data_IF_509575634811
#
_entry.id   IF_509575634811
#
_cell.length_a   1.000
_cell.length_b   1.000
_cell.length_c   1.000
_cell.angle_alpha   90.00
_cell.angle_beta   90.00
_cell.angle_gamma   90.00
#
_symmetry.space_group_name_H-M   'P 1'
#
loop_
_entity.id
_entity.type
_entity.pdbx_description
1 polymer ?
#
# COMPACT_ATOMS: atom_id res chain seq x y z
N UNK A 1 2.74 5.52 11.81
CA UNK A 1 4.55 4.69 11.86
C UNK A 1 4.44 3.69 10.84
N UNK A 2 5.92 3.40 10.01
CA UNK A 2 5.88 2.65 9.70
C UNK A 2 7.48 1.61 10.69
N UNK A 3 6.84 0.30 11.19
CA UNK A 3 8.03 -0.83 12.02
C UNK A 3 8.76 -1.01 11.43
N UNK A 4 9.08 -1.02 10.06
CA UNK A 4 10.29 -0.98 9.45
C UNK A 4 11.67 -0.08 9.84
N UNK A 5 11.55 1.75 10.09
CA UNK A 5 12.16 2.31 10.29
C UNK A 5 11.73 2.99 11.65
N UNK A 6 10.72 2.92 12.79
CA UNK A 6 10.33 3.41 14.14
C UNK A 6 10.72 2.33 14.77
N UNK A 7 11.33 3.11 15.84
CA UNK A 7 11.89 2.85 16.78
C UNK A 7 11.16 3.21 18.18
N UNK A 8 11.75 2.50 19.32
CA UNK A 8 11.02 2.58 20.87
C UNK A 8 10.68 4.06 20.52
N UNK A 9 11.67 5.11 20.57
CA UNK A 9 11.56 6.33 20.73
C UNK A 9 10.23 7.19 20.16
N UNK A 10 10.08 6.41 19.29
CA UNK A 10 8.82 7.10 18.42
C UNK A 10 7.71 7.24 18.72
N UNK A 11 7.74 5.35 19.06
CA UNK A 11 6.16 5.07 19.55
C UNK A 11 6.23 5.99 20.82
N UNK A 12 6.87 6.35 22.34
CA UNK A 12 7.05 6.82 23.46
C UNK A 12 6.52 8.44 22.97
N UNK A 13 6.87 9.20 22.01
CA UNK A 13 6.75 10.13 21.87
C UNK A 13 5.42 10.54 21.25
N UNK A 14 4.56 9.83 20.29
CA UNK A 14 3.67 9.53 20.05
C UNK A 14 2.71 9.15 21.07
N UNK A 15 2.71 8.32 22.31
CA UNK A 15 2.30 7.90 23.23
C UNK A 15 1.38 9.05 24.54
N UNK A 16 3.18 9.90 24.78
CA UNK A 16 2.93 11.27 25.28
C UNK A 16 2.04 12.49 24.80
N UNK A 17 1.82 12.56 23.34
CA UNK A 17 1.35 13.43 22.75
C UNK A 17 0.03 12.28 22.84
N UNK A 18 -0.63 11.60 23.00
CA UNK A 18 -1.84 10.61 23.35
C UNK A 18 -2.24 11.06 24.79
N UNK A 19 -1.29 10.83 25.50
CA UNK A 19 -2.03 11.28 27.24
C UNK A 19 -2.21 12.29 26.98
N UNK A 20 -1.19 13.65 26.38
CA UNK A 20 -1.12 15.07 26.82
C UNK A 20 -2.59 15.01 26.20
N UNK A 21 -3.11 14.96 24.93
CA UNK A 21 -4.17 15.39 23.91
C UNK A 21 -5.65 14.56 24.88
N UNK A 22 -5.69 13.43 25.85
CA UNK A 22 -7.09 13.04 26.28
C UNK A 22 -7.00 13.77 27.56
N UNK A 23 -5.22 13.86 28.34
CA UNK A 23 -6.03 14.64 29.26
C UNK A 23 -6.05 15.81 29.07
N UNK A 24 -5.44 16.78 28.25
CA UNK A 24 -6.68 18.06 28.57
C UNK A 24 -7.68 18.48 27.25
N UNK A 25 -8.07 17.36 26.13
CA UNK A 25 -8.75 17.87 24.90
C UNK A 25 -10.31 16.44 25.07
N UNK A 26 -10.11 15.68 26.02
CA UNK A 26 -10.68 13.56 25.99
C UNK A 26 -10.53 13.37 24.22
N UNK A 27 -9.00 13.84 24.09
CA UNK A 27 -9.32 13.32 22.33
C UNK A 27 -8.69 12.05 22.34
N UNK A 28 -9.21 11.10 21.95
CA UNK A 28 -8.62 9.61 21.49
C UNK A 28 -7.57 9.60 20.61
N UNK A 29 -6.49 8.69 20.68
CA UNK A 29 -5.21 9.06 19.48
C UNK A 29 -5.62 7.36 18.94
N UNK A 30 -5.40 7.44 17.74
CA UNK A 30 -5.55 6.16 16.68
C UNK A 30 -4.00 6.30 16.48
N UNK A 31 -2.95 4.85 16.73
CA UNK A 31 -1.86 4.52 16.52
C UNK A 31 -2.05 4.09 15.24
N UNK A 32 -1.63 4.23 14.23
CA UNK A 32 -1.57 2.92 12.91
C UNK A 32 -0.33 2.54 12.76
N UNK A 33 0.27 1.63 12.46
CA UNK A 33 1.40 1.11 12.73
C UNK A 33 1.65 0.20 11.50
N UNK A 34 2.18 0.26 10.14
CA UNK A 34 2.47 -0.73 9.10
C UNK A 34 3.57 -1.53 9.59
N UNK A 35 3.37 -2.67 9.06
CA UNK A 35 4.71 -3.94 9.10
C UNK A 35 4.79 -3.97 10.59
N UNK A 36 3.54 -3.96 11.44
CA UNK A 36 3.71 -4.18 12.80
C UNK A 36 4.81 -5.53 13.63
N UNK A 37 4.63 -6.46 12.47
CA UNK A 37 5.84 -7.65 12.82
C UNK A 37 7.12 -7.33 12.53
N UNK A 38 7.65 -6.36 12.16
CA UNK A 38 8.80 -5.80 12.32
C UNK A 38 9.33 -5.61 13.42
N UNK A 39 8.62 -4.96 14.42
CA UNK A 39 8.25 -4.85 15.82
C UNK A 39 8.63 -5.67 16.63
N UNK A 40 9.98 -6.00 17.46
CA UNK A 40 10.31 -6.98 18.00
C UNK A 40 9.46 -7.21 19.35
N UNK A 41 9.81 -8.14 20.13
CA UNK A 41 9.01 -8.59 21.48
C UNK A 41 8.81 -7.34 22.37
N UNK A 42 10.07 -7.11 22.84
CA UNK A 42 9.65 -6.07 24.02
C UNK A 42 9.07 -4.51 23.18
N UNK A 43 9.42 -4.42 21.91
CA UNK A 43 8.25 -2.78 21.07
C UNK A 43 6.79 -3.30 21.25
N UNK A 44 6.41 -4.72 21.07
CA UNK A 44 5.46 -5.16 21.15
C UNK A 44 4.71 -4.86 22.47
N UNK A 45 5.28 -4.94 23.79
CA UNK A 45 4.59 -5.34 24.45
C UNK A 45 5.03 -3.60 25.31
N UNK A 46 5.68 -3.24 25.04
CA UNK A 46 5.87 -1.47 25.41
C UNK A 46 4.40 -1.42 25.10
N UNK A 47 3.75 -1.07 23.80
CA UNK A 47 2.41 -0.78 23.67
C UNK A 47 1.53 -1.18 24.53
N UNK A 48 1.37 -2.93 25.17
CA UNK A 48 0.59 -3.27 25.85
C UNK A 48 -0.55 -2.41 26.83
N UNK A 49 0.17 -1.86 27.84
CA UNK A 49 -0.76 -1.09 28.99
C UNK A 49 -1.09 0.66 28.10
N UNK A 50 -1.05 0.63 27.38
CA UNK A 50 -1.41 1.96 26.63
C UNK A 50 -2.07 1.74 25.07
N UNK A 51 -2.64 0.57 25.14
CA UNK A 51 -3.93 -0.31 24.64
C UNK A 51 -5.22 -0.56 25.48
N UNK A 52 -4.39 -1.40 26.51
CA UNK A 52 -5.16 -1.54 27.83
C UNK A 52 -6.01 -0.48 28.21
N UNK A 53 -4.97 0.34 29.21
CA UNK A 53 -5.81 1.78 29.39
C UNK A 53 -6.37 2.83 28.35
N UNK A 54 -6.45 2.18 27.37
CA UNK A 54 -7.37 3.26 25.93
C UNK A 54 -6.75 4.47 25.65
N UNK A 55 -5.50 4.62 26.37
CA UNK A 55 -4.72 5.84 25.51
C UNK A 55 -4.39 6.06 24.00
N UNK A 56 -4.37 4.82 23.69
CA UNK A 56 -4.65 5.03 22.07
C UNK A 56 -5.62 3.82 21.91
N UNK A 57 -5.88 3.67 20.26
CA UNK A 57 -6.58 2.91 19.88
C UNK A 57 -5.39 2.10 18.72
N UNK A 58 -5.05 1.02 18.59
CA UNK A 58 -4.16 0.53 17.64
C UNK A 58 -4.65 -0.30 16.58
N UNK A 59 -3.65 -0.30 15.74
CA UNK A 59 -4.27 -0.24 14.51
C UNK A 59 -2.82 -0.83 13.54
N UNK A 60 -2.63 -2.14 13.45
CA UNK A 60 -1.63 -2.79 12.99
C UNK A 60 -1.70 -3.76 12.04
N UNK A 61 -1.07 -2.97 10.40
CA UNK A 61 -1.15 -3.81 9.49
C UNK A 61 0.47 -4.46 9.34
N UNK A 62 -0.50 -5.88 8.62
CA UNK A 62 1.46 -6.92 8.43
C UNK A 62 1.20 -7.72 7.36
N UNK A 63 1.89 -7.79 6.60
CA UNK A 63 1.63 -9.10 5.68
C UNK A 63 1.90 -10.44 5.82
N UNK A 64 2.99 -10.70 7.24
CA UNK A 64 2.64 -12.00 7.88
C UNK A 64 1.59 -12.48 8.88
N UNK A 65 1.61 -13.46 8.82
CA UNK A 65 0.48 -14.05 9.78
C UNK A 65 0.43 -13.39 11.36
N UNK A 66 -0.19 -13.12 11.90
CA UNK A 66 -0.01 -11.95 12.95
C UNK A 66 0.03 -13.04 14.02
N UNK A 67 -0.90 -14.14 14.23
CA UNK A 67 -0.78 -15.46 14.74
C UNK A 67 0.69 -16.18 15.20
N UNK A 68 1.79 -15.72 14.82
CA UNK A 68 2.97 -16.04 14.47
C UNK A 68 4.42 -15.08 15.05
N UNK A 69 3.77 -13.71 14.24
CA UNK A 69 4.50 -12.51 14.50
C UNK A 69 4.55 -11.70 15.55
N UNK A 70 2.77 -11.61 15.58
CA UNK A 70 2.54 -10.36 16.77
C UNK A 70 1.88 -11.25 18.32
N UNK A 71 2.81 -10.21 19.24
CA UNK A 71 2.82 -10.88 20.88
C UNK A 71 1.07 -11.19 21.26
N UNK A 72 1.19 -12.53 22.06
CA UNK A 72 -0.37 -13.33 22.14
C UNK A 72 -0.92 -12.65 23.15
N UNK A 73 -0.60 -11.34 23.94
CA UNK A 73 -0.80 -10.75 25.05
C UNK A 73 -1.71 -9.43 24.18
N UNK A 74 -0.75 -9.13 23.21
CA UNK A 74 -1.24 -7.80 21.99
C UNK A 74 -2.59 -8.63 20.77
N UNK A 75 -2.08 -9.49 20.64
CA UNK A 75 -3.66 -10.45 19.72
C UNK A 75 -4.78 -10.45 20.74
N UNK A 76 -4.83 -11.00 21.58
CA UNK A 76 -5.99 -10.76 22.76
C UNK A 76 -6.46 -10.26 23.08
N UNK A 77 -6.50 -8.27 22.56
CA UNK A 77 -6.98 -7.41 22.48
C UNK A 77 -6.96 -6.68 21.33
N UNK A 78 -7.02 -7.22 20.43
CA UNK A 78 -7.06 -6.89 19.09
C UNK A 78 -8.28 -8.04 18.04
N UNK A 79 -8.76 -7.32 17.59
CA UNK A 79 -9.53 -8.18 16.22
C UNK A 79 -8.87 -7.94 14.85
N UNK A 80 -8.99 -9.50 14.77
CA UNK A 80 -8.55 -9.53 13.06
C UNK A 80 -9.27 -9.53 12.03
N UNK A 81 -8.44 -8.76 11.08
CA UNK A 81 -9.44 -8.54 9.46
C UNK A 81 -8.10 -9.19 8.86
N UNK A 82 -8.53 -10.03 8.00
CA UNK A 82 -7.90 -10.68 6.75
C UNK A 82 -8.48 -9.58 5.79
N UNK A 83 -7.48 -9.33 4.41
CA UNK A 83 -7.79 -8.70 3.95
C UNK A 83 -7.18 -9.65 2.57
N UNK A 84 -8.10 -9.45 2.07
CA UNK A 84 -8.53 -10.61 0.45
C UNK A 84 -7.62 -9.71 -0.80
N UNK A 85 -6.92 -10.57 -1.47
CA UNK A 85 -6.52 -10.09 -3.10
C UNK A 85 -7.64 -9.10 -3.58
N UNK A 86 -7.80 -8.12 -4.37
CA UNK A 86 -8.58 -7.52 -4.83
C UNK A 86 -9.02 -8.70 -6.44
N UNK A 87 -10.16 -8.21 -6.20
CA UNK A 87 -10.67 -9.22 -7.61
C UNK A 87 -10.72 -8.52 -9.09
N UNK A 88 -10.28 -8.92 -10.11
CA UNK A 88 -10.34 -8.03 -11.62
C UNK A 88 -10.86 -6.91 -11.56
N UNK A 89 -12.13 -6.88 -11.64
CA UNK A 89 -13.10 -5.59 -11.54
C UNK A 89 -13.04 -4.89 -10.61
N UNK A 90 -12.32 -4.68 -9.58
CA UNK A 90 -11.84 -4.34 -8.39
C UNK A 90 -10.35 -3.25 -8.93
N UNK A 91 -9.59 -4.04 -9.24
CA UNK A 91 -8.51 -3.44 -10.64
C UNK A 91 -8.77 -2.46 -11.07
N UNK A 92 -9.34 -2.97 -12.07
CA UNK A 92 -10.41 -2.60 -13.29
C UNK A 92 -10.66 -0.67 -12.86
N UNK A 93 -11.54 -0.97 -12.08
CA UNK A 93 -12.14 0.53 -11.06
C UNK A 93 -11.06 1.61 -10.57
N UNK A 94 -10.05 0.84 -9.90
CA UNK A 94 -8.83 1.52 -9.46
C UNK A 94 -8.26 2.26 -10.52
N UNK A 95 -7.88 1.69 -11.60
CA UNK A 95 -7.46 2.06 -12.82
C UNK A 95 -8.17 3.53 -13.41
N UNK A 96 -9.32 2.87 -13.83
CA UNK A 96 -10.77 4.03 -14.24
C UNK A 96 -10.77 5.39 -13.23
N UNK A 97 -10.29 5.21 -11.88
CA UNK A 97 -10.29 6.06 -10.96
C UNK A 97 -9.02 6.86 -11.14
N UNK A 98 -7.92 6.12 -11.50
CA UNK A 98 -6.63 6.72 -11.47
C UNK A 98 -6.66 7.54 -12.73
N UNK A 99 -7.23 7.02 -13.81
CA UNK A 99 -7.56 7.89 -15.39
C UNK A 99 -8.36 9.65 -14.93
N UNK A 100 -9.67 9.02 -14.03
CA UNK A 100 -10.08 10.47 -13.96
C UNK A 100 -9.82 11.23 -12.86
N UNK A 101 -9.25 10.97 -11.68
CA UNK A 101 -8.59 11.44 -10.87
C UNK A 101 -7.65 12.84 -11.05
N UNK A 102 -8.11 14.20 -11.19
CA UNK A 102 -7.05 15.59 -11.60
C UNK A 102 -6.11 16.02 -10.77
N UNK A 103 -6.39 15.80 -9.35
CA UNK A 103 -5.29 15.90 -8.59
C UNK A 103 -4.39 15.22 -8.00
N UNK A 104 -4.66 13.65 -8.19
CA UNK A 104 -3.43 12.72 -7.59
C UNK A 104 -3.36 11.65 -8.53
N UNK A 105 -3.67 11.37 -10.19
CA UNK A 105 -4.18 10.42 -10.85
C UNK A 105 -3.90 11.30 -12.59
N UNK A 106 -4.00 10.80 -13.35
CA UNK A 106 -3.89 11.04 -14.77
C UNK A 106 -4.64 11.73 -15.34
N UNK A 107 -6.29 12.46 -14.74
CA UNK A 107 -6.98 12.81 -15.42
C UNK A 107 -7.85 14.25 -15.88
N UNK A 108 -5.92 15.11 -15.94
CA UNK A 108 -5.57 16.50 -16.51
C UNK A 108 -4.95 15.76 -17.94
N UNK A 109 -4.51 14.63 -18.15
CA UNK A 109 -4.00 13.90 -19.38
C UNK A 109 -5.00 13.53 -20.37
N UNK A 110 -4.63 13.77 -21.85
CA UNK A 110 -5.76 13.23 -22.77
C UNK A 110 -5.33 11.82 -23.08
N UNK A 111 -5.48 10.85 -22.11
CA UNK A 111 -5.06 9.65 -22.12
C UNK A 111 -6.84 8.60 -22.22
N UNK A 112 -6.55 7.38 -23.45
CA UNK A 112 -7.75 6.59 -23.60
C UNK A 112 -6.90 5.28 -23.19
N UNK A 113 -7.31 3.96 -22.85
CA UNK A 113 -6.85 2.73 -22.85
C UNK A 113 -7.76 1.72 -23.09
N UNK A 114 -7.68 0.36 -23.89
CA UNK A 114 -8.40 -0.17 -24.65
C UNK A 114 -9.01 -1.15 -23.58
N UNK A 115 -10.02 -1.61 -23.36
CA UNK A 115 -10.52 -2.94 -22.48
C UNK A 115 -9.89 -3.61 -22.06
N UNK A 116 -9.14 -4.36 -23.62
CA UNK A 116 -8.66 -5.83 -23.47
C UNK A 116 -7.51 -5.03 -23.02
N UNK A 117 -6.60 -3.85 -22.59
CA UNK A 117 -5.36 -3.63 -21.87
C UNK A 117 -6.04 -3.58 -20.84
N UNK A 118 -6.90 -2.79 -20.23
CA UNK A 118 -7.21 -3.11 -18.27
C UNK A 118 -6.89 -4.09 -18.39
N UNK A 119 -7.97 -5.19 -19.13
CA UNK A 119 -8.01 -6.48 -18.57
C UNK A 119 -6.72 -7.43 -18.55
N UNK A 120 -5.81 -6.96 -19.16
CA UNK A 120 -4.41 -7.22 -19.64
C UNK A 120 -3.74 -6.99 -18.09
N UNK A 121 -3.67 -5.65 -17.71
CA UNK A 121 -3.12 -5.21 -16.96
C UNK A 121 -3.52 -5.56 -14.92
N UNK A 122 -4.42 -5.78 -15.34
CA UNK A 122 -5.44 -6.21 -14.11
C UNK A 122 -4.93 -7.53 -13.85
N UNK A 123 -4.97 -8.76 -14.65
CA UNK A 123 -4.46 -9.97 -14.95
C UNK A 123 -3.37 -10.20 -13.82
N UNK A 124 -2.44 -9.03 -14.93
CA UNK A 124 -1.24 -9.03 -14.28
C UNK A 124 -0.64 -8.69 -13.05
N UNK A 125 -1.56 -7.85 -12.68
CA UNK A 125 -0.98 -7.09 -11.02
C UNK A 125 -1.84 -8.18 -10.04
N UNK A 126 -2.51 -9.47 -10.29
CA UNK A 126 -2.28 -10.42 -9.36
C UNK A 126 -3.13 -10.22 -8.14
N UNK A 127 -4.42 -9.18 -8.40
CA UNK A 127 -5.14 -8.40 -7.25
C UNK A 127 -3.93 -7.50 -6.26
N UNK A 128 -3.05 -7.28 -6.27
CA UNK A 128 -2.68 -6.07 -5.78
C UNK A 128 -2.59 -4.73 -6.52
N UNK A 129 -3.29 -3.50 -5.88
CA UNK A 129 -3.85 -1.99 -6.16
C UNK A 129 -2.44 -1.37 -6.87
N UNK A 130 -1.35 -1.77 -6.64
CA UNK A 130 0.07 -0.88 -6.38
C UNK A 130 1.07 -1.01 -7.51
N UNK A 131 0.45 -2.42 -7.50
CA UNK A 131 1.21 -3.62 -9.09
C UNK A 131 0.58 -2.81 -10.50
N UNK A 132 -0.95 -3.13 -10.26
CA UNK A 132 -1.78 -2.00 -11.17
C UNK A 132 -1.35 -0.68 -11.69
N UNK A 133 -1.68 0.16 -10.44
CA UNK A 133 -1.40 1.57 -10.79
C UNK A 133 -0.10 1.49 -11.38
N UNK A 134 1.15 1.15 -10.84
CA UNK A 134 2.58 1.22 -11.44
C UNK A 134 2.34 0.87 -13.05
N UNK A 135 1.66 -0.13 -13.14
CA UNK A 135 1.77 -0.86 -14.50
C UNK A 135 0.97 -0.07 -15.40
N UNK A 136 0.17 1.16 -14.64
CA UNK A 136 -0.64 2.24 -15.53
C UNK A 136 0.07 3.14 -16.13
N UNK A 137 0.81 3.16 -14.65
CA UNK A 137 1.89 4.86 -14.98
C UNK A 137 3.24 4.07 -15.79
N UNK A 138 3.60 3.12 -15.90
CA UNK A 138 4.40 2.70 -16.74
C UNK A 138 3.98 2.89 -18.12
N UNK A 139 2.46 2.03 -18.64
CA UNK A 139 2.24 2.22 -19.98
C UNK A 139 2.07 3.76 -20.21
N UNK A 140 1.35 4.62 -19.51
CA UNK A 140 1.23 5.91 -19.42
C UNK A 140 2.69 6.78 -20.24
N UNK A 141 3.85 6.37 -19.56
CA UNK A 141 5.06 7.16 -19.88
C UNK A 141 5.72 6.35 -21.01
N UNK A 142 5.61 5.27 -21.44
CA UNK A 142 6.11 4.69 -22.71
C UNK A 142 4.77 4.70 -23.64
N UNK A 143 4.11 4.98 -23.92
CA UNK A 143 2.98 5.49 -24.64
C UNK A 143 3.67 6.59 -25.83
N UNK A 144 3.46 6.48 -26.84
CA UNK A 144 3.65 7.45 -27.66
C UNK A 144 2.84 8.24 -28.27
N UNK A 145 2.66 9.96 -28.17
CA UNK A 145 1.28 10.51 -28.29
C UNK A 145 1.21 10.64 -29.80
N UNK A 146 0.04 9.94 -29.97
CA UNK A 146 -0.51 10.39 -31.25
C UNK A 146 -0.67 12.23 -32.25
N UNK A 147 -0.86 12.12 -33.43
CA UNK A 147 -0.67 13.29 -34.08
C UNK A 147 -1.21 14.35 -33.34
N UNK A 148 -2.76 14.28 -32.57
CA UNK A 148 -2.87 15.59 -31.57
C UNK A 148 -2.58 15.43 -30.40
N UNK A 149 -1.75 14.78 -30.00
CA UNK A 149 -0.94 14.89 -28.81
C UNK A 149 -1.83 14.07 -27.54
N UNK A 150 -2.52 13.62 -27.92
CA UNK A 150 -3.38 12.45 -27.14
C UNK A 150 -2.36 11.06 -27.14
N UNK A 151 -2.76 10.06 -25.83
CA UNK A 151 -1.94 8.67 -25.99
C UNK A 151 -3.21 7.70 -25.48
N UNK A 152 -2.59 6.63 -26.25
CA UNK A 152 -3.73 6.07 -26.39
C UNK A 152 -2.88 4.04 -26.15
N UNK A 153 -3.43 3.63 -25.01
CA UNK A 153 -2.97 2.68 -24.47
C UNK A 153 -3.55 1.59 -25.16
N UNK A 154 -2.71 0.94 -26.17
CA UNK A 154 -3.28 -0.26 -26.48
C UNK A 154 -3.00 -1.42 -25.90
N UNK A 155 -3.69 -3.23 -26.29
CA UNK A 155 -2.84 -4.36 -25.60
C UNK A 155 -1.65 -4.56 -25.78
N UNK A 156 -1.05 -4.19 -27.14
CA UNK A 156 0.47 -3.95 -27.39
C UNK A 156 1.34 -3.33 -26.60
N UNK A 157 0.98 -1.99 -26.71
CA UNK A 157 1.74 -0.93 -25.40
C UNK A 157 1.71 -1.92 -24.09
N UNK A 158 0.53 -2.25 -23.58
CA UNK A 158 0.45 -2.72 -22.16
C UNK A 158 1.54 -4.22 -22.15
N UNK A 159 1.64 -4.91 -23.24
CA UNK A 159 2.27 -6.30 -22.99
C UNK A 159 3.13 -5.81 -23.18
N UNK A 160 3.80 -4.67 -23.92
CA UNK A 160 5.31 -4.49 -24.09
C UNK A 160 5.76 -3.68 -23.11
N UNK A 161 4.97 -3.04 -22.11
CA UNK A 161 5.68 -2.40 -20.65
C UNK A 161 6.24 -3.45 -19.26
N UNK A 162 5.07 -4.68 -19.52
CA UNK A 162 5.14 -5.60 -18.91
C UNK A 162 6.65 -6.50 -19.22
N UNK A 163 6.64 -6.92 -20.64
CA UNK A 163 7.80 -7.26 -21.06
C UNK A 163 9.45 -6.35 -20.45
N UNK A 164 9.09 -5.33 -20.97
CA UNK A 164 10.19 -4.25 -20.74
C UNK A 164 10.58 -4.53 -18.85
N UNK A 165 9.55 -4.43 -18.36
CA UNK A 165 9.77 -4.34 -16.43
C UNK A 165 10.17 -5.96 -16.32
N UNK A 166 10.08 -6.99 -16.28
CA UNK A 166 10.47 -8.00 -16.48
C UNK A 166 11.95 -8.16 -16.79
N UNK A 167 12.26 -8.08 -18.11
CA UNK A 167 14.13 -8.24 -18.49
C UNK A 167 14.11 -7.25 -17.61
N UNK A 168 14.16 -5.54 -17.35
CA UNK A 168 15.04 -5.07 -16.40
C UNK A 168 15.18 -5.69 -14.73
N UNK A 169 14.04 -6.54 -14.34
CA UNK A 169 14.29 -7.21 -13.05
C UNK A 169 15.69 -8.22 -13.09
N UNK A 170 15.65 -9.15 -14.33
CA UNK A 170 16.41 -10.25 -14.47
C UNK A 170 18.38 -9.23 -14.59
N UNK A 171 18.11 -8.32 -15.58
CA UNK A 171 19.13 -7.84 -15.35
C UNK A 171 19.74 -7.22 -13.84
N UNK A 172 19.10 -6.62 -13.11
CA UNK A 172 19.52 -6.29 -11.86
C UNK A 172 19.57 -7.15 -10.69
N UNK A 173 18.73 -8.69 -10.96
CA UNK A 173 18.77 -9.74 -10.10
C UNK A 173 20.30 -10.30 -10.27
N UNK A 174 20.90 -10.34 -11.68
CA UNK A 174 22.28 -10.73 -11.76
C UNK A 174 23.60 -10.40 -10.95
N UNK A 175 23.33 -9.24 -10.77
CA UNK A 175 24.26 -8.31 -10.20
C UNK A 175 24.70 -8.07 -8.56
N UNK A 176 24.26 -9.31 -7.90
CA UNK A 176 24.56 -9.80 -6.22
C UNK A 176 24.75 -11.57 -6.38
N UNK A 177 26.29 -11.35 -6.94
CA UNK A 177 27.27 -12.47 -6.86
C UNK A 177 28.86 -12.25 -6.23
#
# INVERSE_FOLDING_TARGET
LNATNAGIKDVEKIIDDAKFNYGAYKKKTILFIDEIHRFNKNQQDFLLPFVEDGVVTLIGASTENPYFEVNNALLSRCRIFELKPLEKDDLINIMNRALKDKERGLGNIDISIDNDAKEFLADMANGDARSVLNALELAYLTTTPESDGSLHITLEVAEECIQKKAIRYDVNGDNHY
#
